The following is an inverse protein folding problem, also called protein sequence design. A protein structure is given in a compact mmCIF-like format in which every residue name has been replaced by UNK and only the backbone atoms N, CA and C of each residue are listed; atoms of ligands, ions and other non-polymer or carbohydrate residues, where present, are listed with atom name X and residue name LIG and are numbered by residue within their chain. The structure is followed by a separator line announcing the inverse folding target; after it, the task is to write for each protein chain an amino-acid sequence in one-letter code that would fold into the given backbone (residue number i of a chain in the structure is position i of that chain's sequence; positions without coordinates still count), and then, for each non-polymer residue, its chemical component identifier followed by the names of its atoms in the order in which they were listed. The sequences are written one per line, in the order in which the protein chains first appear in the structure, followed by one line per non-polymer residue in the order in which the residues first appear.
data_IF_753103255127
#
_entry.id   IF_753103255127
#
_cell.length_a   1.000
_cell.length_b   1.000
_cell.length_c   1.000
_cell.angle_alpha   90.00
_cell.angle_beta   90.00
_cell.angle_gamma   90.00
#
_symmetry.space_group_name_H-M   'P 1'
#
loop_
_entity.id
_entity.type
_entity.pdbx_description
1 polymer ?
#
# COMPACT_ATOMS: atom_id res chain seq x y z
N UNK A 1 -3.43 19.79 -25.81
CA UNK A 1 -2.13 19.77 -25.14
C UNK A 1 -2.20 18.44 -24.54
N UNK A 2 -1.30 17.46 -24.74
CA UNK A 2 -1.73 15.98 -24.41
C UNK A 2 -0.83 15.65 -23.21
N UNK A 3 -1.73 15.49 -22.37
CA UNK A 3 -1.20 15.07 -21.08
C UNK A 3 -0.80 13.84 -20.92
N UNK A 4 0.34 13.39 -20.61
CA UNK A 4 1.31 12.16 -20.04
C UNK A 4 0.46 11.74 -19.20
N UNK A 5 0.01 10.56 -19.75
CA UNK A 5 -0.39 9.76 -18.51
C UNK A 5 0.50 9.24 -17.54
N UNK A 6 0.83 9.63 -15.99
CA UNK A 6 1.72 8.97 -15.21
C UNK A 6 1.49 7.88 -14.75
N UNK A 7 1.80 6.81 -15.62
CA UNK A 7 2.12 5.82 -14.57
C UNK A 7 2.20 5.41 -13.22
N UNK A 8 1.63 5.06 -12.22
CA UNK A 8 1.74 5.25 -10.24
C UNK A 8 1.89 3.67 -10.24
N UNK A 9 3.21 3.49 -10.77
CA UNK A 9 3.13 1.96 -9.88
C UNK A 9 3.77 2.44 -8.21
N UNK A 10 2.42 1.36 -7.72
CA UNK A 10 3.65 1.03 -6.18
C UNK A 10 4.42 0.33 -6.40
N UNK A 11 5.15 1.04 -5.49
CA UNK A 11 6.59 -0.35 -6.01
C UNK A 11 7.70 0.29 -4.79
N UNK A 12 7.87 -1.03 -3.69
CA UNK A 12 9.02 -0.94 -3.52
C UNK A 12 10.66 -1.07 -3.92
N UNK A 13 10.74 0.21 -4.07
CA UNK A 13 12.32 0.67 -4.14
C UNK A 13 13.16 0.58 -3.18
N UNK A 14 13.69 -0.99 -2.76
CA UNK A 14 14.70 -0.81 -2.11
C UNK A 14 16.14 -0.38 -2.05
N UNK A 15 16.85 0.83 -1.64
CA UNK A 15 17.75 1.24 -1.80
C UNK A 15 18.80 0.00 -1.26
N UNK A 16 19.70 -0.16 -2.17
CA UNK A 16 21.37 -1.55 -1.46
C UNK A 16 22.01 -0.35 -0.39
N UNK A 17 21.77 -0.82 0.53
CA UNK A 17 22.72 -0.22 2.17
C UNK A 17 24.18 -0.50 1.45
N UNK A 18 25.23 0.47 1.72
CA UNK A 18 26.30 0.58 1.86
C UNK A 18 27.05 -0.53 2.50
N UNK A 19 28.09 -1.29 1.59
CA UNK A 19 28.77 -2.37 2.65
C UNK A 19 29.39 -1.65 3.24
N UNK A 20 29.85 -1.94 4.70
CA UNK A 20 30.84 -1.83 5.51
C UNK A 20 31.41 -3.07 5.48
N UNK A 21 33.12 -3.26 5.55
CA UNK A 21 33.98 -3.96 5.76
C UNK A 21 33.70 -4.73 7.81
N UNK A 22 33.52 -6.23 7.57
CA UNK A 22 33.68 -7.51 8.59
C UNK A 22 34.41 -7.07 9.92
N UNK A 23 33.86 -7.60 11.47
CA UNK A 23 34.36 -8.51 11.93
C UNK A 23 33.66 -9.63 12.49
N UNK A 24 33.73 -10.77 12.92
CA UNK A 24 32.96 -12.02 13.44
C UNK A 24 32.81 -11.84 15.07
N UNK A 25 31.88 -13.03 15.26
CA UNK A 25 31.99 -14.19 15.56
C UNK A 25 30.66 -14.63 16.03
N UNK A 26 30.57 -16.43 16.22
CA UNK A 26 29.57 -17.02 15.68
C UNK A 26 28.51 -17.01 17.08
N UNK A 27 27.38 -17.38 16.62
CA UNK A 27 26.56 -19.00 16.72
C UNK A 27 25.05 -18.75 15.52
N UNK A 28 24.93 -19.63 14.72
CA UNK A 28 24.38 -20.14 13.79
C UNK A 28 22.74 -20.30 14.75
N UNK A 29 21.39 -19.77 14.23
CA UNK A 29 20.14 -20.76 14.20
C UNK A 29 19.81 -20.51 12.61
N UNK A 30 19.67 -21.84 12.42
CA UNK A 30 18.58 -22.32 11.49
C UNK A 30 18.26 -21.94 9.79
N UNK A 31 18.94 -22.26 8.85
CA UNK A 31 18.40 -22.65 7.76
C UNK A 31 16.54 -23.04 7.83
N UNK A 32 16.10 -22.42 6.69
CA UNK A 32 16.08 -21.53 5.90
C UNK A 32 14.69 -21.25 5.13
N UNK A 33 14.36 -19.38 4.99
CA UNK A 33 13.75 -18.93 3.64
C UNK A 33 14.57 -18.10 3.13
N UNK A 34 14.91 -18.12 2.12
CA UNK A 34 16.50 -17.85 1.50
C UNK A 34 16.25 -16.45 1.38
N UNK A 35 17.70 -16.27 1.02
CA UNK A 35 17.58 -14.41 -0.21
C UNK A 35 16.65 -14.97 -1.19
N UNK A 36 15.93 -15.63 -1.93
CA UNK A 36 14.68 -15.78 -2.53
C UNK A 36 13.62 -14.36 -2.76
N UNK A 37 13.01 -13.92 -1.83
CA UNK A 37 12.43 -12.89 -1.33
C UNK A 37 13.30 -11.66 -2.55
N UNK A 38 14.70 -11.06 -1.76
CA UNK A 38 15.57 -9.87 -2.37
C UNK A 38 15.94 -10.39 -4.05
N UNK A 39 16.27 -11.91 -4.44
CA UNK A 39 16.24 -11.94 -6.00
C UNK A 39 15.70 -11.78 -6.64
N UNK A 40 14.51 -12.36 -6.18
CA UNK A 40 12.96 -12.02 -6.90
C UNK A 40 12.43 -10.43 -7.19
N UNK A 41 12.57 -9.99 -5.62
CA UNK A 41 12.60 -8.15 -6.00
C UNK A 41 13.62 -7.46 -6.96
N UNK A 42 14.57 -8.43 -7.29
CA UNK A 42 15.56 -7.63 -8.30
C UNK A 42 14.93 -7.82 -9.13
N UNK A 43 14.87 -9.37 -9.64
CA UNK A 43 14.09 -9.36 -10.90
C UNK A 43 13.35 -8.73 -11.26
N UNK A 44 12.00 -8.26 -10.81
CA UNK A 44 10.90 -8.01 -10.48
C UNK A 44 11.55 -6.59 -10.70
N UNK A 45 12.38 -6.09 -10.29
CA UNK A 45 12.82 -4.27 -10.69
C UNK A 45 13.37 -4.54 -11.59
N UNK A 46 14.76 -5.30 -12.52
CA UNK A 46 15.10 -5.08 -13.64
C UNK A 46 14.63 -5.24 -14.68
N UNK A 47 13.36 -6.31 -14.81
CA UNK A 47 12.23 -6.58 -15.89
C UNK A 47 11.15 -5.15 -16.11
N UNK A 48 10.63 -5.03 -14.85
CA UNK A 48 9.40 -3.95 -14.85
C UNK A 48 9.74 -2.49 -14.41
N UNK A 49 10.73 -2.23 -14.00
CA UNK A 49 11.00 -0.38 -13.51
C UNK A 49 12.28 -0.07 -14.04
N UNK A 50 12.85 -0.78 -14.40
CA UNK A 50 14.56 -0.25 -14.91
C UNK A 50 14.33 0.06 -16.08
N UNK A 51 13.57 -0.98 -16.84
CA UNK A 51 13.64 0.25 -18.31
C UNK A 51 12.82 1.84 -18.27
N UNK A 52 11.94 1.62 -17.23
CA UNK A 52 11.32 2.99 -17.27
C UNK A 52 11.80 3.91 -16.48
N UNK A 53 12.91 3.52 -15.57
CA UNK A 53 13.66 4.42 -14.85
C UNK A 53 14.81 5.28 -15.57
N UNK A 54 15.39 4.00 -16.79
CA UNK A 54 16.51 4.67 -17.40
C UNK A 54 15.45 5.31 -18.17
N UNK A 55 14.89 5.32 -18.54
CA UNK A 55 14.13 6.20 -20.01
C UNK A 55 13.80 7.33 -19.32
N UNK A 56 13.75 7.75 -18.17
CA UNK A 56 13.62 8.86 -17.44
C UNK A 56 12.03 9.22 -17.67
N UNK A 57 11.34 8.34 -17.32
CA UNK A 57 9.74 7.82 -17.48
C UNK A 57 9.03 8.15 -16.44
N UNK A 58 10.21 7.27 -15.03
CA UNK A 58 9.84 7.76 -14.01
C UNK A 58 9.47 9.16 -12.85
N UNK A 59 8.51 9.13 -12.56
CA UNK A 59 8.44 10.10 -11.01
C UNK A 59 8.85 9.49 -10.03
N UNK A 60 9.99 9.64 -8.99
CA UNK A 60 9.81 9.60 -7.84
C UNK A 60 9.23 10.44 -6.91
N UNK A 61 8.58 9.67 -5.46
CA UNK A 61 8.28 10.37 -4.91
C UNK A 61 8.15 10.29 -2.80
N UNK A 62 8.20 11.34 -2.10
CA UNK A 62 8.21 10.25 -0.96
C UNK A 62 6.94 11.64 -0.10
N UNK A 63 6.31 10.54 0.94
CA UNK A 63 5.17 11.12 1.78
C UNK A 63 4.12 11.34 1.33
N UNK A 64 3.59 12.69 0.09
CA UNK A 64 2.87 12.90 -0.19
C UNK A 64 3.02 13.19 -1.59
N UNK A 65 2.33 12.91 -2.73
CA UNK A 65 2.08 13.27 -3.79
C UNK A 65 0.82 13.34 -4.78
N UNK A 66 0.74 14.66 -5.41
CA UNK A 66 -0.40 15.30 -5.76
C UNK A 66 -0.41 14.90 -6.94
N UNK A 67 -1.22 13.78 -7.93
CA UNK A 67 -1.00 13.50 -9.32
C UNK A 67 -1.83 15.08 -9.92
N UNK A 68 -3.25 14.85 -9.27
CA UNK A 68 -4.25 16.10 -10.56
C UNK A 68 -4.92 17.28 -9.00
N UNK A 69 -5.60 17.55 -9.18
CA UNK A 69 -6.51 18.15 -8.57
C UNK A 69 -7.48 17.11 -7.78
N UNK A 70 -7.72 15.58 -8.60
CA UNK A 70 -8.76 15.03 -7.50
C UNK A 70 -8.08 14.07 -7.08
N UNK A 71 -6.57 13.55 -7.71
CA UNK A 71 -5.94 12.21 -6.95
C UNK A 71 -4.77 12.74 -6.47
N UNK A 72 -4.66 12.27 -5.19
CA UNK A 72 -3.42 12.45 -4.12
C UNK A 72 -2.99 10.70 -3.41
N UNK A 73 -1.56 10.83 -3.51
CA UNK A 73 -0.85 9.22 -3.64
C UNK A 73 -0.59 10.17 -1.86
N UNK A 74 -0.68 9.11 -0.86
CA UNK A 74 -0.33 9.01 0.24
C UNK A 74 0.76 7.44 0.92
N UNK A 75 1.55 7.98 1.52
CA UNK A 75 2.73 6.82 1.97
C UNK A 75 1.81 6.24 3.28
N UNK A 76 2.11 4.86 2.80
CA UNK A 76 0.92 3.96 4.14
C UNK A 76 2.46 2.61 4.09
N UNK A 77 3.65 2.90 4.97
CA UNK A 77 4.58 1.93 4.58
C UNK A 77 4.62 0.82 5.75
N UNK A 78 4.50 -0.49 5.09
CA UNK A 78 4.72 -1.32 6.48
C UNK A 78 4.63 -2.64 5.70
N UNK A 79 3.65 -2.68 4.79
CA UNK A 79 3.04 -3.89 3.94
C UNK A 79 4.72 -4.16 3.13
N UNK A 80 5.22 -3.04 2.22
CA UNK A 80 6.12 -3.27 1.81
C UNK A 80 6.85 -1.15 2.44
N UNK A 81 7.84 -1.22 1.77
CA UNK A 81 8.54 0.02 2.19
C UNK A 81 7.84 1.44 1.58
N UNK A 82 7.24 0.93 0.13
CA UNK A 82 7.16 1.67 -0.68
C UNK A 82 5.47 1.78 -0.81
N UNK A 83 4.81 0.94 -0.14
CA UNK A 83 3.59 0.82 0.04
C UNK A 83 2.76 2.41 0.33
N UNK A 84 1.42 2.22 -0.76
CA UNK A 84 1.03 3.75 -0.33
C UNK A 84 -0.58 3.40 -0.55
N UNK A 85 -1.42 4.59 -0.76
CA UNK A 85 -3.16 4.88 -0.90
C UNK A 85 -3.13 5.76 -2.06
N UNK A 86 -3.91 5.65 -3.09
CA UNK A 86 -4.24 6.73 -3.57
C UNK A 86 -5.87 7.01 -2.72
N UNK A 87 -6.13 8.50 -3.08
CA UNK A 87 -6.98 9.07 -2.66
C UNK A 87 -7.87 9.79 -3.37
N UNK A 88 -8.91 9.70 -3.66
CA UNK A 88 -9.86 10.29 -4.60
C UNK A 88 -10.57 11.30 -3.85
N UNK A 89 -10.49 12.99 -4.08
CA UNK A 89 -11.93 13.92 -3.84
C UNK A 89 -12.23 14.75 -5.42
N UNK A 90 -13.80 14.51 -5.16
CA UNK A 90 -14.63 15.12 -5.90
C UNK A 90 -15.82 15.84 -5.99
N UNK A 91 -15.42 17.55 -5.34
CA UNK A 91 -16.62 18.14 -4.60
C UNK A 91 -16.79 17.70 -3.16
N UNK A 92 -17.94 17.04 -2.99
CA UNK A 92 -18.10 15.90 -1.73
C UNK A 92 -17.91 14.82 -1.77
N UNK A 93 -17.95 14.64 -2.55
CA UNK A 93 -16.90 12.15 -2.82
C UNK A 93 -15.93 12.57 -2.29
N UNK A 94 -15.62 11.20 -2.04
CA UNK A 94 -14.07 10.78 -0.98
C UNK A 94 -14.33 9.00 -1.41
N UNK A 95 -13.12 9.34 -1.90
CA UNK A 95 -12.53 7.50 -1.76
C UNK A 95 -11.10 7.05 -1.57
N UNK A 96 -10.76 6.24 -0.84
CA UNK A 96 -9.11 5.72 -0.66
C UNK A 96 -9.27 4.29 -1.27
N UNK A 97 -8.59 4.49 -2.10
CA UNK A 97 -8.01 2.73 -3.10
C UNK A 97 -6.39 2.44 -2.11
N UNK A 98 -6.62 1.42 -1.47
CA UNK A 98 -5.81 0.61 -0.34
C UNK A 98 -4.91 -0.11 -0.67
N UNK A 99 -5.09 -0.55 -1.61
CA UNK A 99 -4.06 -1.23 -2.37
C UNK A 99 -3.69 -2.77 -0.98
N UNK A 100 -2.78 -3.17 -0.81
CA UNK A 100 -1.96 -4.54 0.31
C UNK A 100 -1.88 -3.56 1.47
N UNK A 101 -2.46 -3.28 1.97
CA UNK A 101 -2.67 -1.75 3.01
C UNK A 101 -3.63 -3.24 3.72
N UNK A 102 -4.82 -3.99 3.14
CA UNK A 102 -5.96 -4.55 3.83
C UNK A 102 -5.82 -5.67 2.64
N UNK A 103 -5.82 -6.81 3.06
CA UNK A 103 -6.10 -8.86 2.26
C UNK A 103 -7.40 -9.23 3.11
N UNK A 104 -8.08 -8.70 3.93
CA UNK A 104 -9.32 -9.32 4.64
C UNK A 104 -9.99 -7.97 5.59
N UNK A 105 -11.44 -8.40 5.47
CA UNK A 105 -12.38 -7.55 6.19
C UNK A 105 -11.76 -7.49 7.11
N UNK A 106 -11.34 -8.57 7.83
CA UNK A 106 -11.06 -9.18 9.17
C UNK A 106 -9.73 -8.11 9.97
N UNK A 107 -8.98 -7.05 8.95
CA UNK A 107 -8.11 -6.65 9.31
C UNK A 107 -8.80 -4.76 8.76
N UNK A 108 -9.84 -5.16 9.20
CA UNK A 108 -10.75 -3.39 9.54
C UNK A 108 -11.18 -3.36 11.00
N UNK A 109 -11.92 -4.97 11.26
CA UNK A 109 -12.30 -4.97 12.45
C UNK A 109 -11.13 -5.32 13.71
N UNK A 110 -10.47 -6.06 13.07
CA UNK A 110 -9.18 -5.89 13.61
C UNK A 110 -7.72 -5.75 13.25
N UNK A 111 -7.20 -4.27 13.38
CA UNK A 111 -6.45 -3.47 12.90
C UNK A 111 -4.87 -4.12 12.68
N UNK A 112 -4.85 -4.92 14.25
CA UNK A 112 -3.48 -5.33 14.52
C UNK A 112 -3.05 -6.42 13.78
N UNK A 113 -3.94 -7.29 12.85
CA UNK A 113 -4.01 -8.74 12.33
C UNK A 113 -3.11 -8.19 10.76
N UNK A 114 -1.41 -8.52 11.08
CA UNK A 114 -0.69 -8.56 10.10
C UNK A 114 -0.88 -10.39 8.81
N UNK A 115 -0.10 -9.79 7.62
CA UNK A 115 -0.17 -11.06 7.13
C UNK A 115 1.25 -11.54 7.08
N UNK A 116 1.79 -12.40 6.74
CA UNK A 116 3.26 -13.11 6.51
C UNK A 116 4.02 -12.25 5.19
N UNK A 117 2.98 -11.33 4.23
CA UNK A 117 3.83 -11.14 3.43
C UNK A 117 4.12 -9.32 4.21
N UNK A 118 3.49 -8.79 4.96
CA UNK A 118 4.08 -7.95 5.84
C UNK A 118 5.59 -7.56 5.94
N UNK A 119 6.39 -6.73 5.52
CA UNK A 119 7.90 -6.61 5.65
C UNK A 119 8.11 -5.87 7.33
N UNK A 120 6.92 -5.15 7.38
CA UNK A 120 7.52 -4.85 8.79
C UNK A 120 6.50 -4.33 9.63
N UNK A 121 6.14 -5.62 10.05
CA UNK A 121 4.69 -5.69 11.07
C UNK A 121 4.06 -4.41 11.91
N UNK A 122 5.06 -3.74 12.52
CA UNK A 122 4.52 -2.83 13.10
C UNK A 122 4.08 -1.43 12.51
N UNK A 123 4.79 -0.99 11.89
CA UNK A 123 4.57 -0.23 10.55
C UNK A 123 3.08 -0.50 9.76
N UNK A 124 2.67 -1.63 9.30
CA UNK A 124 1.69 -1.82 9.33
C UNK A 124 0.57 -1.82 9.67
N UNK A 125 0.92 -2.30 10.92
CA UNK A 125 -0.41 -1.63 11.83
C UNK A 125 -0.74 -0.16 11.86
N UNK A 126 0.34 0.46 12.20
CA UNK A 126 0.23 1.87 12.46
C UNK A 126 -0.55 2.67 11.02
N UNK A 127 0.38 2.18 9.76
CA UNK A 127 -0.25 2.88 9.09
C UNK A 127 -1.96 2.27 8.49
N UNK A 128 -2.28 1.27 9.25
CA UNK A 128 -3.64 0.63 8.52
C UNK A 128 -4.57 1.29 9.57
N UNK A 129 -4.40 1.18 10.70
CA UNK A 129 -5.28 2.47 11.46
C UNK A 129 -5.17 3.83 11.51
N UNK A 130 -3.93 4.45 10.72
CA UNK A 130 -3.71 5.56 10.39
C UNK A 130 -5.14 5.81 9.03
N UNK A 131 -4.52 5.02 7.95
CA UNK A 131 -5.94 5.40 7.22
C UNK A 131 -7.38 5.02 7.30
N UNK A 132 -7.63 3.93 7.98
CA UNK A 132 -9.06 3.41 8.52
C UNK A 132 -9.16 4.80 9.35
N UNK A 133 -8.59 5.16 10.10
CA UNK A 133 -8.96 6.31 11.22
C UNK A 133 -10.05 7.25 9.96
N UNK A 134 -8.77 7.95 8.86
CA UNK A 134 -9.10 8.95 8.30
C UNK A 134 -10.16 8.53 7.75
N UNK A 135 -10.28 7.82 6.77
CA UNK A 135 -11.27 7.01 6.43
C UNK A 135 -13.09 6.70 6.61
N UNK A 136 -12.84 6.56 7.83
CA UNK A 136 -14.07 6.91 8.85
C UNK A 136 -14.54 8.29 9.44
N UNK A 137 -13.76 9.08 9.56
CA UNK A 137 -13.45 10.38 9.57
C UNK A 137 -14.17 11.45 8.68
N UNK A 138 -13.31 11.27 7.35
CA UNK A 138 -13.84 12.00 6.33
C UNK A 138 -15.05 10.86 5.56
N UNK A 139 -15.82 9.99 6.12
CA UNK A 139 -16.43 9.16 5.11
C UNK A 139 -16.01 8.80 3.92
N UNK A 140 -14.62 8.64 3.91
CA UNK A 140 -14.06 7.79 2.49
C UNK A 140 -14.39 6.30 2.39
N UNK A 141 -14.81 6.26 0.81
CA UNK A 141 -15.30 4.78 0.22
C UNK A 141 -13.91 3.91 0.23
N UNK A 142 -13.73 3.04 1.23
CA UNK A 142 -12.68 2.34 1.01
C UNK A 142 -12.94 1.24 -0.37
N UNK A 143 -11.26 1.19 -1.18
CA UNK A 143 -11.46 0.12 -2.13
C UNK A 143 -10.48 -0.57 -1.94
N UNK A 144 -10.69 -1.67 -1.34
CA UNK A 144 -9.63 -2.73 -1.29
C UNK A 144 -9.15 -3.73 -2.55
N UNK A 145 -7.87 -3.68 -2.58
CA UNK A 145 -7.48 -4.74 -3.55
C UNK A 145 -7.91 -6.35 -3.81
N UNK A 146 -7.56 -7.12 -2.31
CA UNK A 146 -7.72 -7.87 -2.54
C UNK A 146 -9.38 -8.49 -2.09
N UNK A 147 -10.18 -7.96 -1.36
CA UNK A 147 -11.54 -8.52 -1.07
C UNK A 147 -12.72 -9.02 -1.83
N UNK A 148 -12.80 -10.14 -1.99
CA UNK A 148 -13.88 -10.95 -2.77
C UNK A 148 -15.06 -9.59 -3.24
N UNK A 149 -15.21 -9.96 -4.66
CA UNK A 149 -16.11 -9.51 -5.04
C UNK A 149 -15.76 -8.15 -5.38
N UNK A 150 -16.55 -7.51 -6.22
CA UNK A 150 -16.68 -6.15 -6.51
C UNK A 150 -16.88 -4.68 -5.95
N UNK A 151 -17.03 -4.70 -4.57
CA UNK A 151 -17.04 -4.09 -3.35
C UNK A 151 -16.26 -2.97 -3.03
N UNK A 152 -16.87 -2.35 -2.93
CA UNK A 152 -15.61 -1.21 -1.96
C UNK A 152 -16.57 -0.58 -0.72
N UNK A 153 -16.86 0.10 0.45
CA UNK A 153 -17.42 -0.16 1.39
C UNK A 153 -16.86 1.23 2.28
N UNK A 154 -17.81 1.58 2.87
CA UNK A 154 -17.63 2.75 4.37
C UNK A 154 -17.12 1.62 5.28
N UNK A 155 -16.17 3.36 5.91
CA UNK A 155 -15.46 2.26 7.36
C UNK A 155 -16.24 2.88 8.34
N UNK A 156 -16.92 2.68 9.86
CA UNK A 156 -17.30 3.52 10.64
C UNK A 156 -16.19 3.09 11.91
N UNK A 157 -16.24 4.29 12.62
CA UNK A 157 -15.65 4.02 13.46
C UNK A 157 -16.19 3.91 15.05
N UNK A 158 -15.96 2.85 15.95
CA UNK A 158 -16.53 2.26 17.49
C UNK A 158 -15.25 2.58 18.45
N UNK A 159 -15.62 2.36 19.61
CA UNK A 159 -14.98 3.00 20.53
C UNK A 159 -13.53 2.62 21.14
N UNK A 160 -13.95 0.96 20.65
CA UNK A 160 -12.13 0.83 20.75
C UNK A 160 -11.58 0.31 19.22
N UNK A 161 -12.04 0.54 17.79
CA UNK A 161 -11.99 0.11 16.87
C UNK A 161 -12.57 0.70 15.54
N UNK A 162 -12.86 0.10 14.76
CA UNK A 162 -13.62 -0.05 13.42
C UNK A 162 -14.80 -1.17 13.09
N UNK A 163 -15.70 -0.66 12.53
CA UNK A 163 -16.48 -1.70 11.94
C UNK A 163 -16.66 -1.60 10.48
N UNK A 164 -17.56 -2.37 9.53
CA UNK A 164 -17.82 -2.37 8.43
C UNK A 164 -19.18 -1.30 8.11
N UNK A 165 -19.27 -0.76 7.44
CA UNK A 165 -20.27 0.14 7.09
C UNK A 165 -20.85 -0.93 5.69
N UNK A 166 -22.24 0.37 4.92
CA UNK A 166 -22.52 -0.02 4.06
C UNK A 166 -21.41 -0.31 3.05
N UNK A 167 -21.66 -1.48 2.19
CA UNK A 167 -20.81 -2.02 0.83
C UNK A 167 -21.51 -1.39 -0.19
N UNK A 168 -20.90 -0.39 -0.98
CA UNK A 168 -20.95 0.35 -2.27
C UNK A 168 -21.08 -1.20 -3.20
N UNK A 169 -22.95 -1.24 -3.59
CA UNK A 169 -22.86 -2.04 -4.11
C UNK A 169 -22.78 -1.77 -5.90
N UNK A 170 -21.93 -2.15 -6.96
CA UNK A 170 -21.67 -1.75 -8.27
C UNK A 170 -22.79 -2.14 -9.07
N UNK A 171 -23.84 -1.95 -8.83
CA UNK A 171 -24.97 -2.24 -10.11
C UNK A 171 -24.69 -1.80 -11.52
N UNK A 172 -24.32 -2.47 -12.27
CA UNK A 172 -23.59 -2.16 -13.82
C UNK A 172 -24.91 -1.53 -14.16
N UNK A 173 -25.40 -0.55 -14.36
CA UNK A 173 -26.95 -0.98 -15.58
C UNK A 173 -26.40 -1.10 -16.90
N UNK A 174 -27.66 -2.06 -17.22
CA UNK A 174 -28.03 -3.58 -18.10
C UNK A 174 -27.66 -3.30 -19.14
#
# INVERSE_FOLDING_TARGET
MRGRGAAVVDLAVLTPGRRGDVDGTEHPPRRAQGNCRQEVDRLTYEDSIAPIHRAGQAVLWDGLHRIDEHLTLESAPGHTPGSSVLRLASGSDRAVFVGDLLHSPVQILQPCCNSDACLAPEQAVASRRRILGRAADERELLVPAHFGGAGALEVRRESDGFALGPWATFSPEK
#
